data_IF_939650488525
#
_entry.id   IF_939650488525
#
_cell.length_a   1.000
_cell.length_b   1.000
_cell.length_c   1.000
_cell.angle_alpha   90.00
_cell.angle_beta   90.00
_cell.angle_gamma   90.00
#
_symmetry.space_group_name_H-M   'P 1'
#
loop_
_entity.id
_entity.type
_entity.pdbx_description
1 polymer ?
#
# COMPACT_ATOMS: atom_id res chain seq x y z
N UNK A 1 56.10 -1.57 -22.52
CA UNK A 1 56.44 -2.25 -23.89
C UNK A 1 57.07 -3.72 -23.79
N UNK A 2 56.76 -4.65 -23.59
CA UNK A 2 57.27 -6.33 -23.31
C UNK A 2 57.50 -6.58 -24.73
N UNK A 3 58.76 -7.41 -25.04
CA UNK A 3 59.28 -7.71 -26.15
C UNK A 3 59.16 -9.06 -25.91
N UNK A 4 58.59 -9.57 -26.74
CA UNK A 4 58.37 -11.09 -27.10
C UNK A 4 59.73 -11.57 -27.74
N UNK A 5 60.58 -12.45 -27.13
CA UNK A 5 61.86 -12.67 -27.69
C UNK A 5 61.42 -13.86 -28.70
N UNK A 6 61.59 -14.20 -29.78
CA UNK A 6 60.97 -15.04 -30.91
C UNK A 6 62.86 -15.79 -30.92
N UNK A 7 62.77 -16.77 -30.24
CA UNK A 7 64.15 -17.91 -30.47
C UNK A 7 63.38 -18.55 -31.65
N UNK A 8 63.64 -18.65 -33.14
CA UNK A 8 62.87 -19.31 -34.07
C UNK A 8 63.90 -20.60 -34.59
N UNK A 9 64.47 -21.22 -33.25
CA UNK A 9 65.33 -22.38 -33.66
C UNK A 9 64.57 -23.44 -32.58
N UNK A 10 63.94 -23.40 -32.11
CA UNK A 10 63.04 -24.45 -30.85
C UNK A 10 61.97 -24.84 -31.24
N UNK A 11 61.21 -24.59 -32.51
CA UNK A 11 59.95 -24.57 -33.05
C UNK A 11 59.89 -25.99 -33.98
N UNK A 12 60.50 -27.37 -33.60
CA UNK A 12 59.67 -27.92 -34.58
C UNK A 12 58.20 -28.71 -33.34
N UNK A 13 57.82 -28.26 -32.66
CA UNK A 13 56.40 -28.28 -32.24
C UNK A 13 55.39 -27.86 -32.55
N UNK A 14 54.27 -28.34 -33.45
CA UNK A 14 53.13 -27.86 -33.95
C UNK A 14 52.50 -27.29 -32.58
N UNK A 15 52.73 -25.96 -32.15
CA UNK A 15 51.57 -25.50 -30.74
C UNK A 15 49.97 -25.76 -31.35
N UNK A 16 49.60 -27.28 -30.92
CA UNK A 16 48.29 -27.45 -30.94
C UNK A 16 46.75 -26.60 -30.18
N UNK A 17 47.60 -25.62 -29.20
CA UNK A 17 46.65 -25.42 -28.03
C UNK A 17 47.71 -24.73 -27.07
N UNK A 18 47.52 -23.89 -26.29
CA UNK A 18 47.90 -23.01 -25.79
C UNK A 18 46.47 -22.78 -24.11
N UNK A 19 46.73 -23.86 -23.72
CA UNK A 19 45.93 -24.20 -22.58
C UNK A 19 46.04 -23.74 -21.00
N UNK A 20 47.15 -22.49 -20.64
CA UNK A 20 47.96 -22.90 -19.25
C UNK A 20 48.31 -21.40 -19.23
N UNK A 21 47.12 -20.58 -17.84
CA UNK A 21 47.47 -19.88 -17.46
C UNK A 21 48.51 -19.37 -16.34
N UNK A 22 49.56 -18.65 -17.02
CA UNK A 22 50.87 -18.44 -15.61
C UNK A 22 50.19 -17.32 -14.88
N UNK A 23 50.07 -17.81 -13.25
CA UNK A 23 49.86 -16.66 -12.83
C UNK A 23 50.66 -16.52 -11.29
N UNK A 24 51.68 -15.47 -11.59
CA UNK A 24 52.73 -15.23 -10.51
C UNK A 24 52.01 -14.64 -9.57
N UNK A 25 52.02 -15.26 -8.15
CA UNK A 25 51.46 -15.15 -6.74
C UNK A 25 52.65 -13.90 -6.09
N UNK A 26 52.20 -12.67 -5.97
CA UNK A 26 53.15 -11.40 -5.48
C UNK A 26 54.22 -12.25 -4.70
N UNK A 27 53.70 -13.18 -3.32
CA UNK A 27 53.84 -13.79 -2.25
C UNK A 27 54.63 -14.73 -2.37
N UNK A 28 55.13 -15.43 -3.57
CA UNK A 28 55.46 -16.65 -4.03
C UNK A 28 56.47 -16.79 -5.01
N UNK A 29 57.47 -16.97 -5.34
CA UNK A 29 58.17 -17.19 -6.01
C UNK A 29 58.45 -18.00 -7.17
N UNK A 30 57.03 -18.87 -7.17
CA UNK A 30 57.12 -20.08 -7.89
C UNK A 30 55.80 -19.52 -8.94
N UNK A 31 56.01 -20.05 -10.27
CA UNK A 31 54.48 -20.08 -11.14
C UNK A 31 53.53 -21.28 -10.92
N UNK A 32 52.59 -20.72 -10.79
CA UNK A 32 51.43 -21.68 -10.49
C UNK A 32 50.84 -21.97 -12.16
N UNK A 33 50.71 -23.41 -12.62
CA UNK A 33 50.21 -23.74 -13.68
C UNK A 33 49.16 -24.22 -13.85
N UNK A 34 48.17 -23.51 -14.41
CA UNK A 34 46.46 -23.52 -14.27
C UNK A 34 45.94 -24.51 -15.84
N UNK A 35 45.57 -25.66 -15.95
CA UNK A 35 44.66 -25.89 -17.15
C UNK A 35 43.43 -24.98 -16.82
N UNK A 36 43.36 -24.66 -18.04
CA UNK A 36 42.03 -23.99 -18.50
C UNK A 36 40.79 -24.68 -18.86
N UNK A 37 39.92 -24.61 -18.51
CA UNK A 37 38.81 -25.07 -19.06
C UNK A 37 38.64 -25.45 -20.14
N UNK A 38 37.92 -26.00 -21.01
CA UNK A 38 37.54 -25.76 -22.23
C UNK A 38 36.41 -24.88 -22.99
N UNK A 39 35.91 -24.42 -21.60
CA UNK A 39 34.56 -23.42 -21.60
C UNK A 39 34.53 -22.69 -20.73
N UNK A 40 33.71 -21.48 -20.28
CA UNK A 40 33.91 -20.64 -18.96
C UNK A 40 33.00 -21.26 -18.27
N UNK A 41 33.18 -21.94 -17.25
CA UNK A 41 32.87 -22.16 -15.94
C UNK A 41 32.36 -21.28 -14.87
N UNK A 42 30.51 -20.22 -15.26
CA UNK A 42 30.54 -19.50 -14.09
C UNK A 42 30.59 -19.68 -12.66
N UNK A 43 29.87 -21.11 -12.38
CA UNK A 43 30.10 -21.45 -10.88
C UNK A 43 31.48 -21.94 -10.41
N UNK A 44 32.74 -22.16 -11.12
CA UNK A 44 33.88 -22.11 -10.29
C UNK A 44 34.79 -20.29 -10.26
N UNK A 45 34.00 -19.64 -11.40
CA UNK A 45 34.86 -18.33 -10.70
C UNK A 45 34.33 -17.61 -10.09
N UNK A 46 32.71 -17.39 -9.98
CA UNK A 46 32.21 -16.85 -8.92
C UNK A 46 32.33 -17.00 -7.67
N UNK A 47 32.25 -18.05 -7.53
CA UNK A 47 31.59 -18.93 -6.05
C UNK A 47 32.83 -18.27 -5.03
N UNK A 48 34.12 -18.37 -6.04
CA UNK A 48 35.48 -17.74 -4.92
C UNK A 48 35.59 -15.95 -4.83
N UNK A 49 34.86 -15.10 -5.92
CA UNK A 49 34.64 -13.85 -6.01
C UNK A 49 33.94 -13.51 -4.76
N UNK A 50 34.25 -12.64 -3.71
CA UNK A 50 33.80 -12.09 -2.95
C UNK A 50 33.76 -10.58 -2.94
N UNK A 51 33.34 -9.60 -4.30
CA UNK A 51 33.39 -8.45 -4.23
C UNK A 51 34.09 -7.42 -3.28
N UNK A 52 33.85 -7.84 -2.16
CA UNK A 52 33.53 -6.57 -1.16
C UNK A 52 34.88 -5.83 -0.80
N UNK A 53 35.78 -6.59 -1.15
CA UNK A 53 37.55 -6.26 -0.50
C UNK A 53 37.80 -4.88 -2.04
N UNK A 54 37.04 -5.83 -2.93
CA UNK A 54 37.90 -4.48 -3.89
C UNK A 54 37.46 -3.43 -4.08
N UNK A 55 36.02 -2.88 -3.89
CA UNK A 55 35.23 -1.77 -3.58
C UNK A 55 34.81 -1.17 -2.37
N UNK A 56 35.76 -1.42 -1.40
CA UNK A 56 35.70 -0.78 -0.36
C UNK A 56 35.72 0.81 -0.75
N UNK A 57 34.90 1.61 -0.59
CA UNK A 57 35.26 3.16 -0.53
C UNK A 57 35.86 3.76 0.33
N UNK A 58 36.64 4.46 0.44
CA UNK A 58 37.68 5.17 1.78
C UNK A 58 37.04 6.81 1.63
N UNK A 59 36.21 6.74 1.95
CA UNK A 59 36.19 8.00 2.23
C UNK A 59 36.69 9.29 2.40
N UNK A 60 36.79 10.03 1.97
CA UNK A 60 37.62 11.72 2.15
C UNK A 60 36.97 12.62 1.46
N UNK A 61 36.05 13.39 2.46
CA UNK A 61 34.90 14.51 2.11
C UNK A 61 34.00 14.25 2.17
N UNK A 62 33.17 14.95 0.79
CA UNK A 62 31.79 15.33 0.35
C UNK A 62 31.91 13.85 -0.89
N UNK A 63 30.62 13.03 -0.37
CA UNK A 63 30.51 12.12 -1.74
C UNK A 63 29.97 12.24 -2.79
N UNK A 64 30.76 12.34 -4.54
CA UNK A 64 30.37 12.88 -5.48
C UNK A 64 29.30 11.73 -5.80
N UNK A 65 29.10 10.15 -5.35
CA UNK A 65 27.84 9.39 -5.66
C UNK A 65 27.67 8.87 -4.63
N UNK A 66 26.44 8.88 -4.20
CA UNK A 66 25.77 8.15 -3.07
C UNK A 66 24.49 7.13 -4.11
N UNK A 67 23.99 6.19 -3.65
CA UNK A 67 22.85 5.38 -3.98
C UNK A 67 22.26 4.52 -2.67
N UNK A 68 20.91 4.56 -2.42
CA UNK A 68 20.31 4.06 -0.99
C UNK A 68 20.06 2.35 -1.99
N UNK A 69 19.94 0.88 -1.89
CA UNK A 69 19.64 0.22 -2.26
C UNK A 69 17.78 0.06 -1.83
N UNK A 70 17.16 0.21 -2.93
CA UNK A 70 15.64 0.41 -2.48
C UNK A 70 15.38 -0.84 -1.42
N UNK A 71 15.30 -0.70 -0.08
CA UNK A 71 15.48 -1.89 0.80
C UNK A 71 14.32 -3.09 0.46
N UNK A 72 14.64 -3.59 0.43
CA UNK A 72 14.05 -5.09 0.05
C UNK A 72 13.12 -5.23 1.21
N UNK A 73 11.55 -5.38 1.04
CA UNK A 73 11.20 -5.95 2.22
C UNK A 73 11.12 -7.24 2.85
N UNK A 74 11.40 -7.51 4.39
CA UNK A 74 11.32 -9.14 4.56
C UNK A 74 10.48 -10.09 4.54
N UNK A 75 9.48 -9.58 3.44
CA UNK A 75 8.56 -10.55 3.11
C UNK A 75 8.59 -11.97 2.71
N UNK A 76 10.06 -12.49 1.83
CA UNK A 76 10.55 -13.58 1.06
C UNK A 76 11.60 -13.63 1.04
N UNK A 77 12.10 -14.30 0.07
CA UNK A 77 12.85 -14.26 -0.98
C UNK A 77 13.60 -12.98 -2.15
N UNK A 78 14.21 -12.81 -2.60
CA UNK A 78 14.55 -11.86 -3.93
C UNK A 78 14.01 -12.67 -4.87
N UNK A 79 13.58 -12.05 -5.91
CA UNK A 79 12.92 -12.56 -7.61
C UNK A 79 13.69 -11.42 -8.36
N UNK A 80 13.19 -11.89 -9.77
CA UNK A 80 14.31 -11.35 -10.98
C UNK A 80 13.95 -9.96 -10.34
N UNK A 81 13.02 -9.35 -10.34
CA UNK A 81 13.13 -7.48 -10.47
C UNK A 81 13.88 -7.10 -9.75
N UNK A 82 14.27 -7.30 -7.91
CA UNK A 82 15.37 -7.35 -7.43
C UNK A 82 16.99 -7.54 -8.01
N UNK A 83 17.09 -8.84 -9.09
CA UNK A 83 18.14 -8.88 -9.45
C UNK A 83 18.55 -7.93 -10.63
N UNK A 84 17.42 -7.13 -11.47
CA UNK A 84 17.22 -6.37 -12.42
C UNK A 84 18.03 -5.21 -11.93
N UNK A 85 17.05 -4.89 -10.50
CA UNK A 85 17.22 -3.31 -9.79
C UNK A 85 18.93 -3.12 -9.38
N UNK A 86 19.31 -4.20 -8.77
CA UNK A 86 20.60 -4.23 -8.16
C UNK A 86 21.81 -4.41 -9.12
N UNK A 87 21.30 -5.18 -10.36
CA UNK A 87 22.21 -5.17 -11.31
C UNK A 87 22.81 -3.75 -12.13
N UNK A 88 21.57 -2.94 -11.81
CA UNK A 88 21.19 -1.33 -13.03
C UNK A 88 22.10 -0.69 -12.01
N UNK A 89 21.94 -0.83 -10.30
CA UNK A 89 22.24 0.15 -9.69
C UNK A 89 24.36 -0.08 -9.02
N UNK A 90 24.32 -1.40 -9.61
CA UNK A 90 25.90 -1.75 -8.90
C UNK A 90 27.01 -1.57 -9.87
N UNK A 91 26.22 -1.65 -11.90
CA UNK A 91 26.82 -1.69 -12.09
C UNK A 91 26.93 -0.03 -12.72
N UNK A 92 26.15 1.09 -12.32
CA UNK A 92 26.75 2.61 -12.24
C UNK A 92 27.23 2.69 -11.21
N UNK A 93 27.59 2.08 -10.48
CA UNK A 93 28.46 2.14 -8.92
C UNK A 93 29.92 1.86 -9.16
N UNK A 94 30.08 0.85 -9.88
CA UNK A 94 31.40 -0.08 -10.60
C UNK A 94 31.91 1.24 -11.64
N UNK A 95 31.28 1.83 -12.56
CA UNK A 95 31.53 2.76 -13.93
C UNK A 95 31.70 4.04 -12.99
N UNK A 96 31.33 4.59 -11.71
CA UNK A 96 32.05 5.90 -11.05
C UNK A 96 33.27 5.50 -10.13
N UNK A 97 32.87 4.22 -9.82
CA UNK A 97 34.20 3.56 -9.16
C UNK A 97 35.18 3.90 -10.23
N UNK A 98 35.40 2.96 -11.40
CA UNK A 98 36.32 2.94 -12.68
C UNK A 98 36.96 4.31 -13.31
N UNK A 99 36.31 5.52 -12.52
CA UNK A 99 36.04 6.80 -13.21
C UNK A 99 36.80 7.41 -12.18
N UNK A 100 37.34 6.89 -11.19
CA UNK A 100 38.00 7.63 -9.83
C UNK A 100 37.04 8.23 -8.74
N UNK A 101 36.01 8.08 -9.00
CA UNK A 101 34.41 8.78 -8.36
C UNK A 101 34.46 8.01 -7.29
N UNK A 102 34.54 8.83 -5.79
CA UNK A 102 33.90 8.21 -4.67
C UNK A 102 32.47 7.57 -4.68
N UNK A 103 32.25 6.51 -4.68
CA UNK A 103 31.04 6.26 -4.54
C UNK A 103 30.70 5.36 -2.91
N UNK A 104 29.37 5.61 -2.38
CA UNK A 104 28.50 4.98 -1.24
C UNK A 104 27.63 4.59 -1.89
N UNK A 105 27.12 2.81 -1.86
CA UNK A 105 26.19 2.04 -2.08
C UNK A 105 24.99 1.74 -0.98
N UNK A 106 24.43 1.72 0.07
CA UNK A 106 24.27 1.68 1.32
C UNK A 106 23.18 0.65 1.19
N UNK A 107 23.46 -0.59 1.30
CA UNK A 107 22.18 -1.91 1.61
C UNK A 107 21.34 -1.70 2.96
N UNK A 108 20.27 -1.89 2.86
CA UNK A 108 18.89 -1.82 4.05
C UNK A 108 18.00 -2.77 3.02
N UNK A 109 17.33 -3.29 4.73
CA UNK A 109 16.01 -3.96 4.59
C UNK A 109 14.82 -3.16 5.28
N UNK A 110 13.57 -3.70 4.69
CA UNK A 110 12.40 -2.58 4.98
C UNK A 110 11.49 -4.05 5.84
N UNK A 111 11.00 -3.20 7.45
CA UNK A 111 9.98 -4.14 7.88
C UNK A 111 8.81 -4.44 7.44
N UNK A 112 8.69 -3.56 6.15
CA UNK A 112 7.02 -3.33 5.95
C UNK A 112 6.19 -4.00 6.40
N UNK A 113 6.11 -3.16 7.36
CA UNK A 113 4.68 -3.16 8.37
C UNK A 113 3.90 -4.54 8.78
N UNK A 114 2.45 -4.10 8.02
CA UNK A 114 1.63 -5.03 8.29
C UNK A 114 1.65 -6.10 7.31
N UNK A 115 2.88 -6.38 5.73
CA UNK A 115 3.46 -7.36 5.49
C UNK A 115 4.03 -8.36 5.86
N UNK A 116 4.78 -7.64 6.30
CA UNK A 116 5.81 -8.70 7.20
C UNK A 116 4.70 -9.60 8.50
N UNK A 117 3.70 -8.87 8.97
CA UNK A 117 3.15 -9.11 10.06
C UNK A 117 1.64 -10.22 10.02
N UNK A 118 1.33 -10.18 8.11
CA UNK A 118 0.49 -10.64 8.01
C UNK A 118 0.99 -12.25 7.63
N UNK A 119 2.34 -12.16 6.66
CA UNK A 119 3.45 -13.41 6.43
C UNK A 119 3.71 -14.51 7.88
N UNK A 120 4.21 -13.76 9.20
CA UNK A 120 4.00 -14.28 9.82
C UNK A 120 3.31 -14.79 11.00
N UNK A 121 1.79 -13.87 11.35
CA UNK A 121 0.68 -14.80 11.27
C UNK A 121 0.39 -16.03 10.46
N UNK A 122 0.48 -15.67 9.20
CA UNK A 122 0.50 -17.30 8.51
C UNK A 122 1.30 -17.97 8.51
N UNK A 123 2.45 -18.01 8.92
CA UNK A 123 3.37 -18.74 9.21
C UNK A 123 3.07 -19.77 10.51
N UNK A 124 2.46 -18.49 11.87
CA UNK A 124 2.07 -18.89 12.90
C UNK A 124 0.81 -19.75 12.78
N UNK A 125 0.11 -19.68 12.32
CA UNK A 125 -1.25 -20.30 11.99
C UNK A 125 -0.85 -21.91 11.41
N UNK A 126 -0.13 -21.75 10.26
CA UNK A 126 0.49 -23.27 9.86
C UNK A 126 1.65 -23.73 10.72
N UNK A 127 2.08 -23.64 11.71
CA UNK A 127 2.75 -24.48 12.71
C UNK A 127 2.57 -24.84 13.64
N UNK A 128 1.46 -23.88 14.03
CA UNK A 128 0.87 -23.59 15.85
C UNK A 128 -0.31 -23.53 16.05
N UNK A 129 -1.10 -23.64 14.80
CA UNK A 129 -2.09 -23.25 14.56
C UNK A 129 -3.04 -22.63 15.75
N UNK A 130 -2.64 -21.15 16.17
CA UNK A 130 -2.55 -20.07 16.80
C UNK A 130 -2.36 -18.83 16.09
N UNK A 131 -3.24 -17.96 17.07
CA UNK A 131 -3.74 -16.45 16.11
C UNK A 131 -2.44 -15.78 16.78
N UNK A 132 -2.45 -14.65 16.29
CA UNK A 132 -1.37 -13.44 17.02
C UNK A 132 -1.98 -12.77 18.97
N UNK A 133 -3.64 -13.01 18.69
CA UNK A 133 -4.12 -12.49 19.97
C UNK A 133 -4.23 -13.63 21.04
N UNK A 134 -3.75 -14.88 20.62
CA UNK A 134 -3.60 -16.08 21.30
C UNK A 134 -2.31 -15.88 22.26
N UNK A 135 -1.20 -15.52 21.63
CA UNK A 135 0.20 -15.64 22.14
C UNK A 135 0.44 -14.16 22.46
N UNK A 136 -0.15 -12.58 22.50
CA UNK A 136 0.05 -11.95 22.32
C UNK A 136 1.12 -10.78 22.24
N UNK A 137 1.01 -9.67 22.28
CA UNK A 137 2.06 -8.50 21.45
C UNK A 137 3.35 -9.01 22.01
N UNK A 138 3.82 -9.34 22.65
CA UNK A 138 5.32 -9.20 23.38
C UNK A 138 5.80 -10.79 22.59
N UNK A 139 5.40 -11.96 22.69
CA UNK A 139 5.64 -13.29 21.99
C UNK A 139 5.34 -12.51 20.34
N UNK A 140 4.22 -12.66 19.89
CA UNK A 140 4.42 -12.22 18.10
C UNK A 140 5.74 -11.16 18.14
N UNK A 141 6.01 -10.27 18.70
CA UNK A 141 6.82 -9.21 17.95
C UNK A 141 8.69 -10.34 18.39
N UNK A 142 8.68 -10.98 19.35
CA UNK A 142 10.06 -11.83 19.51
C UNK A 142 9.92 -12.86 18.08
N UNK A 143 8.67 -13.41 17.48
CA UNK A 143 8.58 -14.27 16.45
C UNK A 143 8.92 -13.12 14.89
N UNK A 144 8.61 -12.04 14.92
CA UNK A 144 8.62 -10.32 14.12
C UNK A 144 10.44 -10.77 13.75
N UNK A 145 11.08 -10.62 14.59
CA UNK A 145 12.36 -10.07 14.90
C UNK A 145 13.16 -11.55 14.53
N UNK A 146 12.78 -12.89 15.03
CA UNK A 146 12.98 -14.16 14.25
C UNK A 146 13.17 -14.34 13.00
N UNK A 147 12.01 -13.79 12.38
CA UNK A 147 11.28 -13.82 11.16
C UNK A 147 12.38 -12.88 10.14
N UNK A 148 12.76 -11.64 10.79
CA UNK A 148 13.47 -10.56 10.57
C UNK A 148 15.25 -11.23 10.12
N UNK A 149 15.67 -11.93 10.99
CA UNK A 149 16.90 -12.21 10.83
C UNK A 149 17.36 -13.25 10.19
N UNK A 150 16.40 -14.25 10.14
CA UNK A 150 15.96 -15.53 8.97
C UNK A 150 16.37 -14.93 7.55
N UNK A 151 15.38 -13.53 7.01
CA UNK A 151 15.38 -13.53 5.83
C UNK A 151 16.19 -12.09 5.47
N UNK A 152 16.93 -11.44 6.73
CA UNK A 152 17.79 -10.86 6.22
C UNK A 152 19.18 -11.11 5.86
N UNK A 153 19.16 -12.67 6.32
CA UNK A 153 20.34 -13.50 6.13
C UNK A 153 20.39 -14.07 4.57
N UNK A 154 19.35 -14.37 3.99
CA UNK A 154 18.93 -15.09 2.97
C UNK A 154 19.00 -13.90 1.75
N UNK A 155 18.37 -12.35 1.86
CA UNK A 155 18.56 -11.61 1.21
C UNK A 155 19.79 -11.10 0.89
N UNK A 156 20.37 -11.39 2.35
CA UNK A 156 22.27 -10.86 2.29
C UNK A 156 23.05 -11.52 1.03
N UNK A 157 22.41 -12.80 1.62
CA UNK A 157 23.51 -14.17 0.59
C UNK A 157 23.25 -14.26 -0.44
N UNK A 158 21.44 -13.84 -0.94
CA UNK A 158 21.32 -13.80 -2.86
C UNK A 158 22.27 -11.74 -3.17
N UNK A 159 21.80 -11.21 -2.34
CA UNK A 159 22.90 -10.27 -2.84
C UNK A 159 24.81 -10.15 -3.25
N UNK A 160 24.86 -11.11 -1.92
CA UNK A 160 26.38 -11.40 -2.04
C UNK A 160 26.15 -12.13 -3.53
N UNK A 161 25.69 -13.35 -3.69
CA UNK A 161 25.81 -14.06 -4.49
C UNK A 161 25.67 -13.41 -5.66
N UNK A 162 24.97 -12.22 -6.19
CA UNK A 162 24.51 -11.97 -7.90
C UNK A 162 26.08 -10.80 -8.10
N UNK A 163 26.91 -10.57 -6.68
CA UNK A 163 28.09 -9.81 -6.69
C UNK A 163 28.39 -8.14 -6.89
N UNK A 164 27.36 -7.48 -6.21
CA UNK A 164 26.81 -6.87 -5.75
C UNK A 164 27.68 -5.61 -5.12
N UNK A 165 28.56 -4.86 -4.93
CA UNK A 165 29.40 -4.22 -4.54
C UNK A 165 29.07 -3.60 -3.41
N UNK A 166 27.98 -3.83 -2.61
CA UNK A 166 26.77 -2.95 -1.45
C UNK A 166 28.42 -2.67 -0.35
N UNK A 167 28.18 -1.47 0.52
CA UNK A 167 28.67 -1.31 1.25
C UNK A 167 28.05 -2.03 2.81
N UNK A 168 28.02 -2.99 3.00
CA UNK A 168 27.88 -4.09 4.36
C UNK A 168 28.13 -3.50 5.66
N UNK A 169 28.96 -2.87 5.73
CA UNK A 169 29.10 -2.62 7.30
C UNK A 169 28.23 -1.26 7.55
N UNK A 170 27.59 -1.07 6.81
CA UNK A 170 26.36 0.28 6.74
C UNK A 170 24.82 -0.23 6.51
N UNK A 171 25.17 -1.68 6.48
CA UNK A 171 23.70 -2.03 6.77
C UNK A 171 22.27 -1.44 7.37
N UNK A 172 21.66 -0.76 7.03
CA UNK A 172 20.20 -0.48 7.65
C UNK A 172 19.10 -1.36 7.53
N UNK A 173 18.71 -1.05 8.85
CA UNK A 173 17.01 -1.57 8.92
C UNK A 173 16.11 -0.45 9.57
N UNK A 174 15.32 -0.18 8.68
CA UNK A 174 13.72 0.70 9.25
C UNK A 174 13.41 0.71 10.49
N UNK A 175 13.45 -0.40 11.36
CA UNK A 175 12.79 -0.51 12.60
C UNK A 175 13.93 -0.60 13.93
N UNK A 176 15.52 -0.73 13.31
CA UNK A 176 17.10 -0.46 14.19
C UNK A 176 16.42 1.16 14.81
N UNK A 177 17.41 0.80 15.83
CA UNK A 177 17.54 1.85 17.00
C UNK A 177 17.37 3.51 15.96
N UNK A 178 18.28 3.47 15.34
CA UNK A 178 19.10 4.63 15.06
C UNK A 178 17.90 5.13 13.81
N UNK A 179 17.48 4.34 13.10
CA UNK A 179 16.37 5.25 12.08
C UNK A 179 14.96 5.31 12.78
N UNK A 180 14.84 4.39 14.09
CA UNK A 180 13.27 4.64 14.79
C UNK A 180 13.71 6.14 15.15
N UNK A 181 14.52 6.37 15.80
CA UNK A 181 15.26 7.79 16.10
C UNK A 181 15.02 8.91 15.07
N UNK A 182 15.51 8.47 13.79
CA UNK A 182 15.33 9.45 12.79
C UNK A 182 13.45 9.54 12.55
N UNK A 183 12.85 8.81 12.50
CA UNK A 183 11.44 8.85 12.06
C UNK A 183 11.14 9.36 13.41
N UNK A 184 10.96 8.72 14.73
CA UNK A 184 10.05 10.58 15.47
C UNK A 184 10.76 11.86 15.75
N UNK A 185 12.27 11.74 15.47
CA UNK A 185 12.83 13.36 15.19
C UNK A 185 12.15 14.11 14.54
N UNK A 186 11.64 12.93 12.92
CA UNK A 186 10.79 14.15 11.43
C UNK A 186 9.34 14.28 12.44
N UNK A 187 8.59 12.79 12.97
CA UNK A 187 7.36 13.37 13.40
C UNK A 187 7.29 14.49 14.02
N UNK A 188 8.16 15.04 15.11
CA UNK A 188 8.17 15.76 16.11
C UNK A 188 8.34 17.21 15.54
N UNK A 189 9.29 17.15 14.83
CA UNK A 189 9.37 18.34 13.26
C UNK A 189 8.31 18.95 13.40
N UNK A 190 7.56 17.69 12.16
CA UNK A 190 6.69 18.09 11.29
C UNK A 190 5.83 18.33 11.72
N UNK A 191 5.24 17.59 13.43
CA UNK A 191 4.37 18.17 13.97
C UNK A 191 4.50 19.61 14.58
N UNK A 192 5.46 19.90 15.30
CA UNK A 192 5.61 21.56 15.29
C UNK A 192 5.80 22.30 14.48
N UNK A 193 5.63 22.32 13.21
CA UNK A 193 5.74 22.98 12.40
C UNK A 193 3.94 23.23 11.78
N UNK A 194 3.24 22.33 12.52
CA UNK A 194 1.86 22.38 12.39
C UNK A 194 1.50 21.79 10.92
N UNK A 195 1.98 20.35 10.17
CA UNK A 195 2.64 20.02 9.04
C UNK A 195 1.70 18.35 9.44
N UNK A 196 1.88 17.90 10.43
CA UNK A 196 1.35 17.03 11.25
C UNK A 196 0.30 16.84 11.69
N UNK A 197 -0.81 16.48 11.83
CA UNK A 197 -2.31 17.28 12.70
C UNK A 197 -2.78 15.83 12.85
N UNK A 198 -3.94 16.35 14.01
CA UNK A 198 -4.58 15.02 14.68
C UNK A 198 -6.34 15.40 13.95
N UNK A 199 -6.75 14.15 13.70
CA UNK A 199 -8.09 14.84 13.28
C UNK A 199 -9.56 13.75 12.89
N UNK A 200 -10.69 13.68 13.13
CA UNK A 200 -11.44 12.00 12.83
C UNK A 200 -11.63 12.35 11.77
N UNK A 201 -11.05 11.53 10.46
CA UNK A 201 -11.96 11.31 9.16
C UNK A 201 -11.71 10.00 8.57
N UNK A 202 -12.73 9.69 8.08
CA UNK A 202 -13.21 8.43 7.43
C UNK A 202 -11.28 7.34 7.10
N UNK A 203 -11.44 6.23 7.72
CA UNK A 203 -10.19 6.09 7.23
C UNK A 203 -10.69 4.47 6.42
N UNK A 204 -9.99 3.93 5.31
CA UNK A 204 -10.19 2.48 4.73
C UNK A 204 -9.65 1.82 5.58
N UNK A 205 -10.80 0.87 6.02
CA UNK A 205 -10.74 -0.01 7.33
C UNK A 205 -11.10 -1.54 6.99
N UNK A 206 -9.49 -2.47 7.01
CA UNK A 206 -10.05 -3.72 6.96
C UNK A 206 -10.30 -3.75 8.04
N UNK A 207 -11.54 -4.94 8.11
CA UNK A 207 -12.22 -5.33 9.14
C UNK A 207 -11.64 -6.97 9.88
N UNK A 208 -10.66 -7.50 8.50
CA UNK A 208 -10.36 -8.23 8.79
C UNK A 208 -8.72 -8.19 9.90
N UNK A 209 -8.32 -7.41 8.87
CA UNK A 209 -6.94 -6.81 10.13
C UNK A 209 -6.62 -6.06 10.62
N UNK A 210 -8.25 -5.43 11.44
CA UNK A 210 -8.22 -4.86 12.12
C UNK A 210 -7.20 -3.16 12.18
N UNK A 211 -6.93 -3.03 10.95
CA UNK A 211 -6.51 -1.68 10.68
C UNK A 211 -7.19 -1.01 9.72
N UNK A 212 -6.75 0.51 10.14
CA UNK A 212 -6.59 1.05 8.89
C UNK A 212 -5.98 1.14 7.82
N UNK A 213 -6.01 1.40 6.38
CA UNK A 213 -4.48 0.93 5.05
C UNK A 213 -4.93 1.98 4.44
N UNK A 214 -3.70 2.56 3.74
CA UNK A 214 -4.01 3.67 2.73
C UNK A 214 -4.30 3.35 1.65
N UNK A 215 -4.67 4.57 0.79
CA UNK A 215 -5.64 4.52 -1.00
C UNK A 215 -4.59 3.75 -1.53
N UNK A 216 -3.48 3.49 -1.95
CA UNK A 216 -2.65 2.95 -2.36
C UNK A 216 -2.14 1.37 -2.21
N UNK A 217 -3.31 0.99 -0.69
CA UNK A 217 -3.09 -0.27 -0.51
C UNK A 217 -4.77 -1.31 -1.08
N UNK A 218 -5.31 -0.18 -1.35
CA UNK A 218 -6.48 -0.61 -1.55
C UNK A 218 -6.67 -1.15 -3.26
N UNK A 219 -7.14 -1.53 -3.96
CA UNK A 219 -7.62 -2.50 -4.91
C UNK A 219 -9.09 -1.87 -5.42
N UNK A 220 -9.40 -1.94 -6.49
CA UNK A 220 -10.56 -1.09 -6.97
C UNK A 220 -11.03 -2.16 -8.12
N UNK A 221 -11.99 -2.94 -7.38
CA UNK A 221 -12.65 -4.38 -8.59
C UNK A 221 -14.14 -3.56 -8.87
N UNK A 222 -14.39 -3.36 -10.13
CA UNK A 222 -15.03 -2.65 -11.32
C UNK A 222 -16.37 -3.92 -11.63
N UNK A 223 -17.18 -3.70 -11.53
CA UNK A 223 -18.48 -4.94 -11.57
C UNK A 223 -19.45 -4.00 -12.69
N UNK A 224 -19.53 -4.59 -13.50
CA UNK A 224 -21.33 -4.19 -14.28
C UNK A 224 -22.56 -4.58 -14.33
N UNK A 225 -22.27 -5.26 -13.14
CA UNK A 225 -23.57 -5.51 -12.82
C UNK A 225 -23.68 -6.28 -11.59
N UNK A 226 -24.73 -7.41 -10.96
CA UNK A 226 -25.05 -8.08 -9.93
C UNK A 226 -23.79 -9.09 -10.11
N UNK A 227 -23.19 -9.36 -8.92
CA UNK A 227 -22.40 -9.82 -8.96
C UNK A 227 -21.34 -10.78 -7.62
N UNK A 228 -21.75 -12.04 -7.05
CA UNK A 228 -21.20 -11.95 -6.07
C UNK A 228 -20.15 -12.40 -6.00
N UNK A 229 -19.44 -11.84 -4.86
CA UNK A 229 -17.95 -12.07 -4.26
C UNK A 229 -18.06 -12.69 -2.94
N UNK A 230 -17.10 -13.23 -3.04
CA UNK A 230 -16.21 -14.47 -1.67
C UNK A 230 -15.90 -13.02 -0.54
N UNK A 231 -16.31 -12.71 0.36
CA UNK A 231 -15.87 -11.53 1.82
C UNK A 231 -15.37 -12.53 2.34
N UNK A 232 -13.90 -12.26 2.79
CA UNK A 232 -13.64 -13.24 4.15
C UNK A 232 -14.18 -13.05 5.39
N UNK A 233 -14.52 -14.01 6.13
CA UNK A 233 -15.65 -13.94 7.34
C UNK A 233 -17.12 -14.59 7.19
N UNK A 234 -17.38 -14.73 5.79
CA UNK A 234 -18.89 -14.91 5.55
C UNK A 234 -18.82 -16.72 4.68
N UNK A 235 -19.72 -17.30 5.40
CA UNK A 235 -19.57 -18.44 4.74
C UNK A 235 -20.01 -18.83 3.00
N UNK A 236 -21.01 -17.39 2.78
CA UNK A 236 -21.70 -17.31 0.98
C UNK A 236 -20.87 -16.39 0.85
N UNK A 237 -20.84 -16.37 -0.63
CA UNK A 237 -20.40 -14.82 -1.71
C UNK A 237 -21.64 -13.99 -1.12
N UNK A 238 -21.35 -12.87 -1.33
CA UNK A 238 -21.97 -11.13 -0.65
C UNK A 238 -22.32 -10.93 -2.18
N UNK A 239 -23.88 -10.36 -2.56
CA UNK A 239 -24.15 -9.93 -3.89
C UNK A 239 -23.77 -8.46 -3.32
N UNK A 240 -23.07 -8.03 -4.51
CA UNK A 240 -22.88 -6.28 -5.11
C UNK A 240 -23.06 -6.13 -6.54
N UNK A 241 -23.01 -5.24 -6.73
CA UNK A 241 -23.88 -4.63 -8.08
C UNK A 241 -25.32 -4.25 -8.46
N UNK A 242 -25.73 -3.87 -7.31
CA UNK A 242 -27.16 -3.59 -7.25
C UNK A 242 -27.37 -2.04 -6.37
N UNK A 243 -28.52 -1.54 -7.16
CA UNK A 243 -28.87 -0.35 -6.41
C UNK A 243 -30.62 -0.54 -5.74
N UNK A 244 -30.45 -0.28 -4.56
CA UNK A 244 -31.55 -0.13 -3.74
C UNK A 244 -32.79 0.56 -3.94
N UNK A 245 -33.73 0.64 -4.09
CA UNK A 245 -34.46 1.44 -4.09
C UNK A 245 -35.85 1.70 -2.98
N UNK A 246 -35.80 2.78 -2.24
CA UNK A 246 -36.69 2.56 -0.90
C UNK A 246 -36.99 4.08 -0.28
N UNK A 247 -38.02 4.31 0.55
CA UNK A 247 -38.71 5.50 1.08
C UNK A 247 -38.68 5.91 2.09
N UNK A 248 -38.60 7.47 2.20
CA UNK A 248 -39.12 7.89 3.37
C UNK A 248 -39.78 8.13 3.83
N UNK A 249 -40.85 8.01 4.80
CA UNK A 249 -41.95 8.73 4.73
C UNK A 249 -42.05 10.41 4.78
N UNK A 250 -42.69 11.51 4.38
CA UNK A 250 -41.93 12.59 5.13
C UNK A 250 -43.06 12.69 6.43
N UNK A 251 -42.59 13.45 7.47
CA UNK A 251 -43.42 13.45 8.84
C UNK A 251 -44.65 14.57 8.28
N UNK A 252 -45.62 14.11 8.87
CA UNK A 252 -47.12 14.87 9.00
C UNK A 252 -47.61 15.05 7.08
N UNK A 253 -47.29 13.57 6.74
CA UNK A 253 -47.93 13.63 5.14
C UNK A 253 -47.68 12.11 4.47
N UNK A 254 -48.68 12.38 3.71
CA UNK A 254 -48.55 10.74 3.18
C UNK A 254 -47.86 10.81 1.89
N UNK A 255 -46.63 11.45 2.11
CA UNK A 255 -45.79 11.49 0.88
C UNK A 255 -44.70 11.28 1.33
N UNK A 256 -43.97 10.50 0.23
CA UNK A 256 -42.41 9.74 0.35
C UNK A 256 -41.59 10.43 -0.33
N UNK A 257 -40.12 9.99 -0.11
CA UNK A 257 -38.97 10.23 -1.16
C UNK A 257 -38.59 9.05 -1.04
N UNK A 258 -38.41 8.62 -2.23
CA UNK A 258 -37.50 7.16 -2.60
C UNK A 258 -36.08 7.93 -2.90
N UNK A 259 -35.48 7.37 -2.43
CA UNK A 259 -33.69 7.42 -2.64
C UNK A 259 -33.27 5.82 -3.27
N UNK A 260 -31.66 5.60 -3.54
CA UNK A 260 -31.44 5.19 -4.08
C UNK A 260 -29.88 4.91 -3.36
N UNK A 261 -29.65 3.86 -2.83
CA UNK A 261 -28.45 3.28 -2.32
C UNK A 261 -27.78 1.70 -2.53
N UNK A 262 -26.43 1.81 -2.47
CA UNK A 262 -25.84 0.30 -2.99
C UNK A 262 -25.37 -0.24 -1.62
N UNK A 263 -25.94 0.17 -0.37
CA UNK A 263 -25.42 -0.05 0.92
C UNK A 263 -26.63 0.20 2.00
N UNK A 264 -27.39 -1.08 1.65
CA UNK A 264 -28.57 -0.76 2.51
C UNK A 264 -28.10 -0.83 4.37
N UNK A 265 -27.15 -1.68 4.41
CA UNK A 265 -26.59 -2.07 5.94
C UNK A 265 -25.97 -0.60 6.27
N UNK A 266 -26.03 0.29 5.99
CA UNK A 266 -25.53 1.62 5.95
C UNK A 266 -26.84 2.62 6.54
N UNK A 267 -27.93 2.24 6.18
CA UNK A 267 -29.08 2.97 6.47
C UNK A 267 -29.27 3.07 8.17
N UNK A 268 -29.10 2.40 9.20
CA UNK A 268 -29.70 2.86 10.29
C UNK A 268 -28.48 3.93 10.90
N UNK A 269 -27.56 4.58 10.06
CA UNK A 269 -26.50 5.02 10.32
C UNK A 269 -27.25 7.12 9.76
N UNK A 270 -28.31 6.72 8.96
CA UNK A 270 -28.76 8.39 8.24
C UNK A 270 -29.20 9.12 8.92
N UNK A 271 -28.42 10.04 8.73
CA UNK A 271 -29.07 11.48 9.65
C UNK A 271 -29.69 13.04 8.86
N UNK A 272 -29.82 12.16 7.58
CA UNK A 272 -30.34 13.35 6.62
C UNK A 272 -30.84 12.64 4.74
N UNK A 273 -31.70 13.11 4.42
CA UNK A 273 -31.83 13.37 2.68
C UNK A 273 -31.67 14.25 1.89
N UNK A 274 -30.66 14.43 1.32
CA UNK A 274 -30.11 14.99 0.07
C UNK A 274 -30.48 15.42 -1.09
N UNK A 275 -31.32 16.73 -1.59
CA UNK A 275 -31.74 16.54 -2.66
C UNK A 275 -30.85 17.67 -3.22
N UNK A 276 -30.76 17.97 -4.89
CA UNK A 276 -29.97 18.94 -5.41
C UNK A 276 -31.34 20.23 -5.51
N UNK A 277 -31.19 21.57 -4.92
CA UNK A 277 -31.23 22.34 -4.86
C UNK A 277 -32.29 22.35 -6.35
N UNK A 278 -31.89 22.59 -7.38
CA UNK A 278 -32.85 22.93 -8.34
C UNK A 278 -33.50 21.81 -9.06
N UNK A 279 -33.91 20.64 -8.61
CA UNK A 279 -34.67 19.56 -8.74
C UNK A 279 -35.87 19.66 -8.56
N UNK A 280 -36.57 19.96 -9.27
CA UNK A 280 -38.26 20.32 -8.99
C UNK A 280 -39.06 19.26 -8.21
N UNK A 281 -38.90 18.28 -8.58
CA UNK A 281 -38.98 17.15 -7.96
C UNK A 281 -39.06 16.92 -6.31
N UNK A 282 -38.16 17.42 -6.19
CA UNK A 282 -37.48 17.42 -4.87
C UNK A 282 -37.94 18.83 -3.68
N UNK A 283 -38.05 20.16 -4.86
CA UNK A 283 -37.54 21.15 -3.97
C UNK A 283 -38.73 21.33 -2.85
N UNK A 284 -40.03 20.83 -2.76
CA UNK A 284 -40.67 20.91 -1.84
C UNK A 284 -40.87 20.39 -0.62
N UNK A 285 -39.75 19.73 -0.24
CA UNK A 285 -39.39 18.57 0.49
C UNK A 285 -38.38 19.43 1.43
N UNK A 286 -37.48 20.41 0.98
CA UNK A 286 -36.12 20.62 1.62
C UNK A 286 -36.99 21.37 2.57
N UNK A 287 -36.41 21.12 3.58
CA UNK A 287 -36.21 21.45 5.02
C UNK A 287 -37.76 20.95 5.83
N UNK A 288 -38.24 20.23 5.37
CA UNK A 288 -39.00 19.24 5.41
C UNK A 288 -38.22 18.26 6.40
N UNK A 289 -39.15 17.22 7.14
CA UNK A 289 -38.49 15.91 8.34
C UNK A 289 -38.92 15.00 7.48
N UNK A 290 -38.35 13.65 7.14
CA UNK A 290 -39.00 12.34 6.74
C UNK A 290 -38.78 11.32 8.51
N UNK A 291 -39.14 10.60 8.45
CA UNK A 291 -39.48 9.14 9.15
C UNK A 291 -38.18 8.43 9.52
N UNK A 292 -37.06 8.19 9.98
CA UNK A 292 -36.10 7.37 9.87
C UNK A 292 -36.87 5.76 9.96
N UNK A 293 -36.34 4.93 9.02
CA UNK A 293 -37.27 3.94 8.84
C UNK A 293 -36.80 2.65 10.18
N UNK A 294 -35.59 3.00 11.00
CA UNK A 294 -35.35 2.19 12.06
C UNK A 294 -34.84 2.73 13.37
N UNK A 295 -35.04 3.88 13.15
CA UNK A 295 -34.84 5.08 14.67
C UNK A 295 -36.01 5.73 14.87
N UNK A 296 -36.63 5.97 16.32
CA UNK A 296 -38.15 6.83 16.15
C UNK A 296 -38.01 8.21 16.19
N UNK A 297 -37.40 8.54 15.07
CA UNK A 297 -36.64 10.00 14.97
C UNK A 297 -37.01 10.50 13.47
N UNK A 298 -37.34 11.83 13.35
CA UNK A 298 -37.48 12.73 11.93
C UNK A 298 -36.03 13.25 11.44
N UNK A 299 -35.85 12.96 10.19
CA UNK A 299 -34.22 13.17 9.99
C UNK A 299 -34.73 14.08 8.84
N UNK A 300 -33.71 15.72 8.46
CA UNK A 300 -34.30 16.46 7.86
C UNK A 300 -33.67 16.00 6.27
N UNK A 301 -34.46 16.56 5.20
CA UNK A 301 -33.90 17.09 3.91
C UNK A 301 -33.71 18.49 3.49
N UNK A 302 -32.13 17.85 3.56
CA UNK A 302 -30.99 19.29 2.74
C UNK A 302 -31.22 19.44 1.48
N UNK A 303 -30.22 20.48 0.70
CA UNK A 303 -30.20 20.99 -0.41
C UNK A 303 -28.77 20.90 -0.62
N UNK A 304 -28.40 20.26 -1.54
CA UNK A 304 -27.25 19.88 -1.98
C UNK A 304 -26.47 20.04 -3.22
N UNK A 305 -25.74 20.90 -3.60
CA UNK A 305 -25.67 20.68 -5.43
C UNK A 305 -24.64 19.54 -5.54
N UNK A 306 -24.37 18.32 -4.92
CA UNK A 306 -23.10 17.36 -4.97
C UNK A 306 -24.00 16.24 -5.43
N UNK A 307 -25.89 16.45 -5.23
CA UNK A 307 -26.15 14.98 -5.68
C UNK A 307 -26.29 15.67 -7.24
N UNK A 308 -26.43 14.42 -8.26
CA UNK A 308 -26.72 14.07 -9.22
C UNK A 308 -28.48 13.88 -9.57
N UNK A 309 -28.92 15.04 -10.24
CA UNK A 309 -30.54 14.73 -10.55
C UNK A 309 -30.55 13.70 -11.31
N UNK A 310 -29.71 13.21 -12.23
CA UNK A 310 -29.97 12.10 -13.03
C UNK A 310 -29.53 11.02 -12.67
N UNK A 311 -28.99 10.53 -11.67
CA UNK A 311 -28.44 9.75 -10.83
C UNK A 311 -29.52 9.12 -10.06
N UNK A 312 -29.72 7.82 -10.00
CA UNK A 312 -31.09 7.12 -9.27
C UNK A 312 -32.13 7.73 -9.04
N UNK A 313 -32.78 8.22 -8.31
CA UNK A 313 -34.04 8.73 -8.32
C UNK A 313 -33.61 10.44 -7.66
N UNK A 314 -32.06 10.99 -8.00
CA UNK A 314 -31.92 12.29 -7.80
C UNK A 314 -31.97 12.69 -5.99
N UNK A 315 -32.11 11.63 -5.66
CA UNK A 315 -32.45 12.06 -3.67
C UNK A 315 -31.54 10.61 -3.21
N UNK A 316 -30.62 11.14 -2.14
CA UNK A 316 -29.41 10.80 -1.45
C UNK A 316 -29.38 10.64 -0.33
N UNK A 317 -29.39 9.12 0.09
CA UNK A 317 -29.34 9.04 2.24
C UNK A 317 -28.20 9.63 2.60
N UNK A 318 -27.78 10.13 3.54
CA UNK A 318 -26.70 10.86 3.95
C UNK A 318 -26.19 9.85 5.44
N UNK A 319 -25.02 8.91 5.25
CA UNK A 319 -24.25 8.52 6.34
C UNK A 319 -23.11 8.66 6.85
N UNK A 320 -22.83 10.36 7.23
CA UNK A 320 -21.71 10.42 7.20
C UNK A 320 -20.45 9.17 8.10
N UNK A 321 -20.68 8.62 8.77
CA UNK A 321 -19.76 7.63 9.33
C UNK A 321 -19.04 6.17 8.34
N UNK A 322 -20.27 6.31 7.42
CA UNK A 322 -19.58 5.50 6.54
C UNK A 322 -19.39 5.69 5.00
N UNK A 323 -19.40 7.11 4.62
CA UNK A 323 -19.21 7.54 3.37
C UNK A 323 -18.54 8.57 3.08
N UNK A 324 -17.29 8.95 1.94
CA UNK A 324 -17.05 10.36 2.71
C UNK A 324 -17.52 11.08 2.16
N UNK A 325 -17.96 11.05 0.56
CA UNK A 325 -19.00 12.28 0.29
C UNK A 325 -20.18 12.76 1.24
N UNK A 326 -20.78 11.91 1.77
CA UNK A 326 -21.83 12.06 3.51
C UNK A 326 -21.39 12.87 4.46
N UNK A 327 -19.90 12.18 4.18
CA UNK A 327 -19.27 12.91 5.40
C UNK A 327 -18.38 14.43 5.21
N UNK A 328 -18.64 15.04 3.80
CA UNK A 328 -18.28 16.07 3.33
C UNK A 328 -19.56 16.60 3.47
N UNK A 329 -20.23 16.38 2.87
CA UNK A 329 -21.88 16.92 2.80
C UNK A 329 -22.35 16.90 4.93
N UNK A 330 -21.66 16.53 5.83
CA UNK A 330 -22.36 16.63 6.70
C UNK A 330 -21.57 17.65 7.56
N UNK A 331 -20.29 17.89 6.97
CA UNK A 331 -19.51 19.04 7.50
C UNK A 331 -20.18 20.48 6.62
N UNK A 332 -20.81 20.17 5.55
CA UNK A 332 -20.87 21.57 5.37
C UNK A 332 -22.59 22.03 5.78
N UNK A 333 -23.25 20.87 6.23
CA UNK A 333 -24.79 21.47 6.76
C UNK A 333 -25.03 21.28 8.18
N UNK A 334 -23.76 20.83 9.11
CA UNK A 334 -23.53 20.50 10.33
C UNK A 334 -24.46 19.86 10.81
N UNK A 335 -24.62 18.49 10.19
CA UNK A 335 -25.28 17.20 9.94
C UNK A 335 -24.46 16.39 11.80
N UNK A 336 -25.03 15.92 12.22
CA UNK A 336 -24.39 14.39 13.44
C UNK A 336 -23.50 13.62 12.28
N UNK A 337 -22.67 12.59 13.48
CA UNK A 337 -21.92 11.59 12.58
C UNK A 337 -22.42 10.36 13.51
N UNK A 338 -23.57 9.56 13.01
CA UNK A 338 -24.06 8.40 13.67
C UNK A 338 -22.99 6.74 12.83
N UNK A 339 -22.17 6.56 13.67
CA UNK A 339 -21.85 4.82 13.53
C UNK A 339 -22.75 4.27 13.52
N UNK A 340 -22.60 3.22 12.82
CA UNK A 340 -23.24 1.74 13.06
C UNK A 340 -22.62 0.58 12.50
N UNK A 341 -21.42 0.87 11.97
CA UNK A 341 -20.78 -0.31 11.94
C UNK A 341 -19.49 -0.61 12.83
N UNK A 342 -18.48 -1.68 13.36
CA UNK A 342 -17.64 -1.76 14.46
C UNK A 342 -16.28 -1.77 13.57
N UNK A 343 -15.38 -1.96 13.94
CA UNK A 343 -13.92 -2.09 13.89
C UNK A 343 -13.88 -3.64 13.33
N UNK A 344 -14.93 -4.76 13.54
CA UNK A 344 -15.36 -5.96 13.18
C UNK A 344 -16.00 -6.45 12.04
N UNK A 345 -16.88 -5.49 11.38
CA UNK A 345 -17.47 -5.02 10.87
C UNK A 345 -18.58 -5.65 11.27
N UNK A 346 -19.05 -5.69 12.43
CA UNK A 346 -20.50 -5.90 12.65
C UNK A 346 -21.32 -4.62 13.24
N UNK A 347 -22.32 -4.90 13.14
CA UNK A 347 -23.43 -3.45 13.74
C UNK A 347 -23.59 -3.68 15.23
N UNK A 348 -23.36 -2.42 15.21
CA UNK A 348 -22.77 -1.84 16.82
C UNK A 348 -24.63 -1.72 17.91
N UNK A 349 -25.46 -1.41 16.75
CA UNK A 349 -26.94 -0.61 17.82
C UNK A 349 -28.21 -0.79 17.19
N UNK A 350 -29.42 -0.81 17.89
CA UNK A 350 -31.04 -1.17 17.18
C UNK A 350 -30.99 -2.85 17.59
N UNK A 351 -32.16 -2.96 16.57
CA UNK A 351 -32.54 -4.21 16.20
C UNK A 351 -30.97 -5.18 15.60
N UNK A 352 -30.09 -4.62 14.66
CA UNK A 352 -29.00 -5.22 14.34
C UNK A 352 -27.78 -5.61 15.14
N UNK A 353 -28.03 -5.03 16.29
CA UNK A 353 -26.77 -5.33 16.66
C UNK A 353 -26.00 -6.55 17.13
N UNK A 354 -24.45 -6.90 16.69
CA UNK A 354 -23.94 -8.04 16.82
C UNK A 354 -24.08 -9.05 15.35
N UNK A 355 -24.96 -8.24 14.32
CA UNK A 355 -25.19 -8.80 13.12
C UNK A 355 -23.92 -8.49 12.05
N UNK A 356 -23.06 -9.24 11.38
CA UNK A 356 -22.12 -8.88 10.58
C UNK A 356 -22.83 -8.03 9.25
N UNK A 357 -22.49 -6.94 8.95
CA UNK A 357 -22.86 -5.79 7.67
C UNK A 357 -23.15 -6.53 7.00
N UNK A 358 -22.64 -7.71 6.22
CA UNK A 358 -23.68 -7.78 4.78
C UNK A 358 -24.82 -9.02 5.01
N UNK A 359 -24.67 -9.73 6.49
CA UNK A 359 -26.29 -10.09 6.76
C UNK A 359 -26.92 -9.57 7.22
N UNK A 360 -26.44 -8.45 7.76
CA UNK A 360 -27.48 -7.36 8.28
C UNK A 360 -28.15 -6.36 7.07
N UNK A 361 -27.42 -6.47 6.12
CA UNK A 361 -27.77 -6.07 4.89
C UNK A 361 -29.29 -6.47 4.20
N UNK A 362 -29.06 -7.83 4.24
CA UNK A 362 -30.34 -8.70 3.72
C UNK A 362 -31.60 -8.45 4.83
N UNK A 363 -31.23 -8.59 6.23
CA UNK A 363 -32.50 -8.09 7.20
C UNK A 363 -32.86 -6.89 7.15
N UNK A 364 -32.26 -5.78 6.73
CA UNK A 364 -32.84 -4.53 6.63
C UNK A 364 -33.28 -4.82 4.96
N UNK A 365 -32.91 -5.36 4.17
CA UNK A 365 -33.78 -5.23 2.80
C UNK A 365 -35.11 -5.87 3.18
N UNK A 366 -34.81 -6.90 3.54
CA UNK A 366 -36.26 -7.47 4.08
C UNK A 366 -37.25 -7.09 5.58
N UNK A 367 -36.39 -5.99 5.95
CA UNK A 367 -37.43 -5.08 7.15
C UNK A 367 -38.12 -3.87 6.08
N UNK A 368 -37.24 -3.12 5.47
CA UNK A 368 -37.92 -2.33 4.86
C UNK A 368 -39.01 -3.12 3.97
N UNK A 369 -39.12 -3.99 3.01
CA UNK A 369 -40.47 -4.67 2.61
C UNK A 369 -41.58 -5.35 3.48
N UNK A 370 -41.14 -5.46 4.36
CA UNK A 370 -42.10 -5.84 5.69
C UNK A 370 -42.89 -4.60 5.62
N UNK A 371 -41.86 -3.72 6.44
CA UNK A 371 -42.56 -1.63 6.51
C UNK A 371 -43.40 -1.18 4.88
N UNK A 372 -43.27 -1.71 3.49
CA UNK A 372 -43.84 -1.37 2.77
C UNK A 372 -42.99 -0.31 2.19
N UNK A 373 -41.72 0.24 2.65
CA UNK A 373 -41.05 0.53 2.29
C UNK A 373 -40.39 0.96 1.25
N UNK A 374 -39.70 -0.37 0.76
CA UNK A 374 -39.11 -1.18 -0.37
C UNK A 374 -40.00 -0.40 -1.88
N UNK A 375 -38.94 0.10 -2.92
CA UNK A 375 -39.25 0.31 -4.17
C UNK A 375 -39.09 -0.49 -5.60
N UNK A 376 -38.12 -0.98 -5.17
CA UNK A 376 -37.16 -1.90 -5.84
C UNK A 376 -35.70 -2.23 -5.84
N UNK A 377 -35.02 -3.18 -6.71
CA UNK A 377 -33.83 -2.84 -6.86
C UNK A 377 -32.96 -3.00 -8.04
N UNK A 378 -32.19 -2.20 -8.75
CA UNK A 378 -32.25 -2.33 -10.22
C UNK A 378 -30.51 -2.90 -10.39
N UNK A 379 -30.00 -3.25 -11.38
CA UNK A 379 -28.79 -3.90 -11.99
C UNK A 379 -27.97 -2.22 -11.78
N UNK A 380 -26.64 -2.03 -11.53
CA UNK A 380 -25.72 -0.99 -11.19
C UNK A 380 -24.38 -1.79 -11.40
N UNK A 381 -23.90 -0.81 -12.03
CA UNK A 381 -22.61 -1.29 -12.39
C UNK A 381 -21.82 -0.23 -11.04
N UNK A 382 -20.62 -0.46 -10.57
CA UNK A 382 -20.01 -0.03 -9.43
C UNK A 382 -18.73 -0.61 -9.34
N UNK A 383 -18.23 0.34 -8.74
CA UNK A 383 -16.25 -0.25 -8.00
C UNK A 383 -15.97 -0.33 -6.74
N UNK A 384 -15.98 -1.78 -6.21
CA UNK A 384 -15.92 -2.31 -4.96
C UNK A 384 -14.46 -2.22 -4.45
N UNK A 385 -14.36 -1.21 -3.37
CA UNK A 385 -12.73 -0.96 -2.68
C UNK A 385 -12.92 -2.75 -2.17
N UNK A 386 -11.67 -2.77 -2.57
CA UNK A 386 -10.90 -4.41 -2.12
C UNK A 386 -9.93 -4.00 -1.22
N UNK A 387 -9.55 -4.77 0.09
CA UNK A 387 -7.84 -4.42 0.27
C UNK A 387 -7.62 -5.35 -0.17
N UNK A 388 -5.85 -5.07 -0.59
CA UNK A 388 -4.68 -5.99 -1.44
C UNK A 388 -4.19 -6.92 -0.75
N UNK A 389 -4.48 -7.16 0.45
CA UNK A 389 -4.05 -8.05 1.47
C UNK A 389 -4.96 -9.04 2.11
N UNK A 390 -6.03 -8.63 2.31
CA UNK A 390 -6.84 -9.47 3.06
C UNK A 390 -7.70 -10.31 1.74
N UNK A 391 -8.03 -9.48 1.06
CA UNK A 391 -9.49 -9.39 0.07
C UNK A 391 -10.66 -8.98 0.26
N UNK A 392 -10.44 -8.57 1.79
CA UNK A 392 -11.96 -8.18 2.61
C UNK A 392 -12.09 -6.72 1.87
N UNK A 393 -13.71 -6.50 1.89
CA UNK A 393 -14.62 -5.54 1.13
C UNK A 393 -14.27 -4.08 2.05
N UNK A 394 -13.40 -2.90 1.87
CA UNK A 394 -13.10 -1.78 2.68
C UNK A 394 -14.34 -1.72 3.61
N UNK A 395 -14.30 -1.30 4.51
CA UNK A 395 -14.83 -0.55 5.58
C UNK A 395 -14.43 0.90 5.83
N UNK A 396 -15.54 1.93 5.38
CA UNK A 396 -14.71 3.23 6.18
C UNK A 396 -15.34 3.57 7.35
N UNK A 397 -14.11 3.97 8.34
CA UNK A 397 -14.60 4.11 9.55
C UNK A 397 -14.30 5.71 10.09
N UNK A 398 -15.35 6.18 11.31
CA UNK A 398 -14.86 7.50 11.37
C UNK A 398 -13.85 6.73 12.32
N UNK A 399 -12.43 7.43 12.52
CA UNK A 399 -10.87 7.02 13.45
C UNK A 399 -10.31 8.32 13.55
N UNK A 400 -9.93 8.68 15.05
CA UNK A 400 -9.26 9.87 15.03
C UNK A 400 -7.49 9.48 14.52
N UNK A 401 -6.81 10.00 13.66
CA UNK A 401 -5.82 9.36 12.83
C UNK A 401 -5.47 10.40 12.80
N UNK A 402 -3.50 10.51 12.67
CA UNK A 402 -3.09 11.31 12.05
C UNK A 402 -2.27 11.37 10.91
N UNK A 403 -2.47 12.79 10.26
CA UNK A 403 -2.40 13.08 8.84
C UNK A 403 -0.99 14.70 8.54
N UNK A 404 -0.68 14.18 7.08
CA UNK A 404 0.13 14.95 7.26
C UNK A 404 -0.38 16.16 5.61
N UNK A 405 0.01 17.15 5.82
CA UNK A 405 -0.39 18.51 4.79
C UNK A 405 0.44 18.21 3.92
N UNK A 406 0.24 17.57 2.80
CA UNK A 406 1.16 17.39 1.75
C UNK A 406 1.43 18.42 0.79
N UNK A 407 0.08 19.46 0.70
CA UNK A 407 0.41 20.27 -0.42
C UNK A 407 1.72 21.24 -1.00
N UNK A 408 2.15 21.56 0.29
CA UNK A 408 3.14 22.67 0.27
C UNK A 408 4.39 21.36 -0.41
N UNK A 409 4.06 20.13 0.42
CA UNK A 409 5.55 19.78 0.11
C UNK A 409 5.42 18.79 -1.29
N UNK A 410 4.72 18.46 -1.96
CA UNK A 410 3.93 17.75 -3.24
C UNK A 410 4.46 19.26 -4.28
N UNK A 411 4.11 20.79 -3.91
CA UNK A 411 4.23 21.31 -5.00
C UNK A 411 6.11 21.80 -4.50
N UNK A 412 6.55 21.49 -4.09
CA UNK A 412 8.54 21.66 -3.97
C UNK A 412 8.67 20.62 -4.41
N UNK A 413 8.42 19.14 -4.54
CA UNK A 413 8.86 18.41 -5.23
C UNK A 413 8.43 18.14 -6.51
N UNK A 414 7.34 18.89 -7.09
CA UNK A 414 6.97 19.25 -8.49
C UNK A 414 8.03 20.58 -8.93
N UNK A 415 8.57 21.70 -8.15
CA UNK A 415 9.26 22.67 -8.44
C UNK A 415 10.47 22.13 -8.41
N UNK A 416 11.19 21.02 -7.95
CA UNK A 416 12.12 20.57 -7.97
C UNK A 416 12.55 19.83 -9.35
N UNK A 417 11.76 19.28 -9.81
CA UNK A 417 11.50 18.69 -11.27
C UNK A 417 12.01 19.88 -12.31
N UNK A 418 10.72 20.90 -12.07
CA UNK A 418 10.74 21.97 -13.15
C UNK A 418 11.99 22.81 -13.40
N UNK A 419 12.43 23.02 -12.42
CA UNK A 419 13.81 23.26 -11.81
C UNK A 419 14.51 23.25 -12.21
N UNK A 420 15.10 21.94 -12.58
CA UNK A 420 15.84 20.90 -12.59
C UNK A 420 17.02 20.03 -12.11
N UNK A 421 16.72 20.83 -10.34
CA UNK A 421 17.26 20.16 -9.60
C UNK A 421 16.73 18.49 -8.74
N UNK A 422 16.23 18.01 -9.23
CA UNK A 422 16.07 16.98 -9.40
C UNK A 422 15.42 16.61 -11.22
N UNK A 423 15.79 15.63 -11.47
CA UNK A 423 15.99 15.00 -12.65
C UNK A 423 15.76 13.29 -12.73
N UNK A 424 14.28 13.13 -13.71
CA UNK A 424 13.50 12.07 -13.66
C UNK A 424 14.36 11.09 -14.88
N UNK A 425 14.37 10.03 -14.69
CA UNK A 425 14.97 9.42 -16.03
C UNK A 425 14.54 7.89 -15.98
N UNK A 426 13.67 7.79 -17.21
CA UNK A 426 13.33 8.38 -18.49
C UNK A 426 12.40 9.50 -18.73
N UNK A 427 12.49 10.60 -19.06
CA UNK A 427 11.51 12.29 -19.00
C UNK A 427 9.72 11.78 -18.85
N UNK A 428 9.66 10.67 -19.95
CA UNK A 428 8.30 9.77 -19.76
C UNK A 428 7.73 9.98 -18.52
N UNK A 429 8.25 9.81 -17.64
CA UNK A 429 7.50 9.27 -16.18
C UNK A 429 7.65 10.82 -15.33
N UNK A 430 8.24 11.98 -16.07
CA UNK A 430 7.70 13.18 -15.06
C UNK A 430 6.47 14.08 -15.45
N UNK A 431 5.50 13.23 -16.39
CA UNK A 431 4.01 13.20 -16.54
C UNK A 431 3.11 12.27 -15.27
N UNK A 432 3.61 11.43 -15.08
CA UNK A 432 3.10 10.52 -14.01
C UNK A 432 3.57 11.07 -12.27
N UNK A 433 4.78 11.72 -12.21
CA UNK A 433 4.68 12.45 -11.24
C UNK A 433 4.18 13.86 -10.82
N UNK A 434 3.96 14.40 -12.20
CA UNK A 434 3.05 15.65 -12.04
C UNK A 434 1.63 15.16 -11.99
N UNK A 435 1.05 14.61 -12.60
CA UNK A 435 -0.21 14.33 -12.28
C UNK A 435 -0.74 13.57 -10.56
N UNK A 436 0.43 12.59 -10.19
CA UNK A 436 0.60 12.18 -8.96
C UNK A 436 0.41 13.52 -7.69
N UNK A 437 1.48 14.58 -7.93
CA UNK A 437 1.70 15.22 -6.85
C UNK A 437 0.80 17.02 -6.64
N UNK A 438 0.39 16.52 -8.09
CA UNK A 438 -0.47 17.95 -8.29
C UNK A 438 -1.93 17.82 -7.66
N UNK A 439 -2.47 16.24 -7.84
CA UNK A 439 -3.56 15.73 -7.37
C UNK A 439 -3.69 15.31 -5.52
N UNK A 440 -2.40 15.39 -5.36
CA UNK A 440 -2.21 14.93 -3.66
C UNK A 440 -3.44 15.78 -2.69
N UNK A 441 -3.91 14.77 -1.67
CA UNK A 441 -4.82 15.36 -0.67
C UNK A 441 -4.80 14.95 0.70
#
# INVERSE_FOLDING_TARGET
MYKIQRYSYLCHIKVKSVKLLLIRERSKSQWMIYELDQAYVPQKVERNTVPSSYFKTLLKGDLPFSLVLPPPNITGTLHLGHALTAAVEDALVKWKQMQGIETMWVPGMDHAGIATQVIVEKKLWKEEEKTRHEIGRKEFKKRVWKWKVEKGDVIGKQLRRLGCSLDWERELFTMDKERSKAVKAAFIRLFNEGLIYRSDHLVNWCCVLQSAISDIEVEHLTLDGPTLIGVPGYSKPVEFGLLFLFAYKVCDSDREIVVATTRPETIPGDVAVAVHPKDGRYTQFIGKTVWHPFRNEGIPVIADEFVDPQFGTGAVKITPAHDQLDFEVSKRHLLPTVKVIDETGSMIDGEFQGTPRFQARSIIVDRLAKMGLMRGKESHAMTVPICSRSKDVIELLLKPQWFIKCQDMAAKAVADVKEGRLRIEPKNFEKTWFDWLENIR
#
